data_IF_725033933418
#
_entry.id   IF_725033933418
#
_cell.length_a   1.000
_cell.length_b   1.000
_cell.length_c   1.000
_cell.angle_alpha   90.00
_cell.angle_beta   90.00
_cell.angle_gamma   90.00
#
_symmetry.space_group_name_H-M   'P 1'
#
loop_
_entity.id
_entity.type
_entity.pdbx_description
1 polymer ?
#
# COMPACT_ATOMS: atom_id res chain seq x y z
N UNK A 1 -17.87 -0.09 -38.33
CA UNK A 1 -17.15 0.03 -37.56
C UNK A 1 -16.48 -1.03 -36.38
N UNK A 2 -15.15 -1.10 -36.64
CA UNK A 2 -14.05 -2.32 -36.62
C UNK A 2 -14.81 -3.00 -35.06
N UNK A 3 -14.81 -4.24 -34.71
CA UNK A 3 -15.45 -4.35 -33.82
C UNK A 3 -14.13 -4.23 -32.70
N UNK A 4 -13.33 -4.32 -33.19
CA UNK A 4 -11.26 -4.25 -32.39
C UNK A 4 -11.55 -2.33 -31.95
N UNK A 5 -11.76 -1.69 -32.71
CA UNK A 5 -12.14 -0.16 -32.37
C UNK A 5 -13.04 0.00 -31.39
N UNK A 6 -13.79 -0.70 -31.35
CA UNK A 6 -15.02 -0.34 -30.03
C UNK A 6 -14.39 -1.03 -29.01
N UNK A 7 -13.55 -2.25 -29.35
CA UNK A 7 -12.90 -2.74 -28.10
C UNK A 7 -11.97 -2.15 -27.53
N UNK A 8 -11.15 -1.29 -28.37
CA UNK A 8 -9.85 -0.09 -27.73
C UNK A 8 -10.53 0.95 -26.93
N UNK A 9 -11.95 1.19 -27.32
CA UNK A 9 -12.63 2.18 -27.15
C UNK A 9 -13.25 2.59 -25.80
N UNK A 10 -13.57 0.93 -25.76
CA UNK A 10 -14.27 0.23 -24.57
C UNK A 10 -13.39 0.68 -23.39
N UNK A 11 -12.15 0.16 -23.81
CA UNK A 11 -11.12 -0.01 -23.26
C UNK A 11 -10.13 1.20 -22.56
N UNK A 12 -10.21 1.91 -23.35
CA UNK A 12 -9.76 3.56 -22.92
C UNK A 12 -11.18 3.94 -21.85
N UNK A 13 -11.86 4.25 -22.21
CA UNK A 13 -13.13 4.94 -21.52
C UNK A 13 -12.92 3.97 -20.04
N UNK A 14 -13.26 2.47 -19.88
CA UNK A 14 -12.83 1.88 -18.52
C UNK A 14 -11.57 2.36 -17.50
N UNK A 15 -10.54 2.20 -18.56
CA UNK A 15 -8.94 2.78 -17.50
C UNK A 15 -9.12 4.42 -17.24
N UNK A 16 -9.99 5.00 -18.23
CA UNK A 16 -10.37 6.63 -17.90
C UNK A 16 -11.12 6.36 -16.54
N UNK A 17 -12.41 6.26 -16.47
CA UNK A 17 -13.17 6.05 -15.32
C UNK A 17 -12.13 5.14 -14.27
N UNK A 18 -11.71 4.65 -14.25
CA UNK A 18 -10.82 4.19 -12.99
C UNK A 18 -9.51 4.74 -12.22
N UNK A 19 -9.05 6.13 -12.97
CA UNK A 19 -8.40 7.13 -12.85
C UNK A 19 -9.66 8.48 -12.04
N UNK A 20 -10.92 8.99 -12.71
CA UNK A 20 -11.42 9.21 -11.74
C UNK A 20 -12.38 8.72 -11.30
N UNK A 21 -12.69 7.82 -10.53
CA UNK A 21 -13.50 7.01 -9.51
C UNK A 21 -12.05 7.02 -8.36
N UNK A 22 -12.06 7.70 -7.17
CA UNK A 22 -11.44 7.48 -5.77
C UNK A 22 -10.98 6.38 -5.90
N UNK A 23 -9.71 6.43 -5.13
CA UNK A 23 -8.60 5.22 -4.79
C UNK A 23 -9.43 4.05 -3.72
N UNK A 24 -10.84 4.50 -3.01
CA UNK A 24 -11.11 3.48 -2.12
C UNK A 24 -12.12 2.17 -2.94
N UNK A 25 -12.03 2.23 -4.08
CA UNK A 25 -13.36 1.34 -5.20
C UNK A 25 -12.74 0.45 -6.32
N UNK A 26 -10.88 0.41 -6.41
CA UNK A 26 -10.20 -0.45 -7.08
C UNK A 26 -10.39 -1.83 -6.59
N UNK A 27 -10.42 -2.18 -5.47
CA UNK A 27 -10.13 -3.52 -4.96
C UNK A 27 -10.86 -4.69 -4.79
N UNK A 28 -12.40 -4.37 -5.22
CA UNK A 28 -13.38 -5.48 -5.29
C UNK A 28 -14.42 -5.21 -6.35
N UNK A 29 -14.51 -4.51 -7.10
CA UNK A 29 -15.28 -5.22 -8.16
C UNK A 29 -14.41 -4.71 -10.06
N UNK A 30 -13.46 -4.35 -9.56
CA UNK A 30 -12.91 -3.45 -11.29
C UNK A 30 -11.46 -3.89 -11.70
N UNK A 31 -10.78 -4.06 -10.96
CA UNK A 31 -9.29 -4.66 -11.75
C UNK A 31 -9.43 -5.72 -12.62
N UNK A 32 -9.78 -6.87 -12.03
CA UNK A 32 -9.76 -8.15 -13.19
C UNK A 32 -10.37 -7.90 -14.25
N UNK A 33 -11.36 -7.11 -14.39
CA UNK A 33 -12.00 -6.66 -15.66
C UNK A 33 -11.24 -5.97 -16.88
N UNK A 34 -10.18 -5.53 -15.93
CA UNK A 34 -9.64 -4.47 -17.05
C UNK A 34 -7.93 -5.50 -17.54
N UNK A 35 -7.93 -6.20 -16.51
CA UNK A 35 -6.16 -7.61 -17.03
C UNK A 35 -7.36 -8.26 -18.10
N UNK A 36 -8.66 -8.59 -17.68
CA UNK A 36 -9.33 -9.72 -18.74
C UNK A 36 -9.45 -8.72 -19.97
N UNK A 37 -9.43 -7.45 -20.51
CA UNK A 37 -9.46 -6.97 -21.52
C UNK A 37 -8.52 -6.72 -21.97
N UNK A 38 -7.56 -6.75 -21.26
CA UNK A 38 -5.86 -6.60 -22.02
C UNK A 38 -5.67 -7.62 -22.86
N UNK A 39 -6.03 -9.06 -21.70
CA UNK A 39 -6.01 -10.53 -22.36
C UNK A 39 -6.58 -10.32 -23.67
N UNK A 40 -7.70 -10.19 -23.63
CA UNK A 40 -8.98 -10.59 -24.69
C UNK A 40 -8.15 -9.68 -26.45
N UNK A 41 -7.72 -8.43 -25.92
CA UNK A 41 -7.70 -7.87 -26.97
C UNK A 41 -6.11 -7.98 -27.88
N UNK A 42 -5.15 -8.56 -26.45
CA UNK A 42 -4.05 -9.16 -27.19
C UNK A 42 -4.48 -10.29 -27.99
N UNK A 43 -4.88 -11.34 -27.18
CA UNK A 43 -5.31 -12.61 -27.61
C UNK A 43 -5.69 -12.57 -29.03
N UNK A 44 -6.73 -11.15 -29.47
CA UNK A 44 -6.97 -11.62 -30.88
C UNK A 44 -5.90 -11.02 -31.78
N UNK A 45 -4.85 -10.88 -31.58
CA UNK A 45 -3.58 -10.34 -32.48
C UNK A 45 -2.94 -11.88 -31.98
N UNK A 46 -3.19 -12.84 -31.05
CA UNK A 46 -2.48 -14.23 -31.68
C UNK A 46 -1.00 -13.50 -30.33
N UNK A 47 -0.77 -12.27 -29.57
CA UNK A 47 -0.15 -12.43 -28.90
C UNK A 47 -0.16 -12.57 -27.08
N UNK A 48 0.53 -12.96 -26.01
CA UNK A 48 0.27 -13.34 -24.87
C UNK A 48 0.68 -11.95 -24.45
N UNK A 49 -0.03 -11.91 -23.16
CA UNK A 49 -0.07 -10.92 -21.63
C UNK A 49 1.25 -10.33 -21.71
N UNK A 50 1.90 -10.50 -21.84
CA UNK A 50 3.52 -9.80 -21.36
C UNK A 50 3.48 -8.19 -21.74
N UNK A 51 4.51 -8.09 -20.45
CA UNK A 51 4.47 -6.63 -20.07
C UNK A 51 5.15 -6.18 -21.67
N UNK A 52 5.58 -6.63 -22.26
CA UNK A 52 5.82 -5.88 -23.35
C UNK A 52 5.00 -5.25 -24.57
N UNK A 53 3.61 -6.35 -24.29
CA UNK A 53 2.67 -5.97 -25.35
C UNK A 53 1.35 -5.29 -24.61
N UNK A 54 1.67 -5.27 -23.19
CA UNK A 54 0.79 -4.27 -22.77
C UNK A 54 0.50 -3.09 -22.43
N UNK A 55 2.32 -2.98 -22.47
CA UNK A 55 2.73 -1.71 -22.04
C UNK A 55 2.34 -0.54 -23.84
N UNK A 56 2.27 -1.42 -24.72
CA UNK A 56 1.21 -0.84 -25.77
C UNK A 56 0.38 -0.12 -26.12
N UNK A 57 -0.73 -1.17 -25.06
CA UNK A 57 -2.04 -0.73 -24.38
C UNK A 57 -2.01 0.72 -23.35
N UNK A 58 -0.83 0.21 -22.21
CA UNK A 58 -1.05 1.22 -21.21
C UNK A 58 -0.15 3.05 -21.78
N UNK A 59 0.70 2.81 -22.89
CA UNK A 59 1.02 3.63 -23.93
C UNK A 59 -0.35 4.26 -24.29
N UNK A 60 -1.19 3.82 -24.77
CA UNK A 60 -2.54 4.36 -25.61
C UNK A 60 -3.21 5.10 -24.42
N UNK A 61 -3.39 4.68 -23.42
CA UNK A 61 -4.13 5.18 -21.81
C UNK A 61 -3.98 6.09 -21.57
N UNK A 62 -2.51 6.51 -21.70
CA UNK A 62 -1.75 7.65 -21.44
C UNK A 62 -2.25 9.05 -21.99
N UNK A 63 -2.58 8.79 -23.55
CA UNK A 63 -3.04 10.10 -24.13
C UNK A 63 -4.02 10.51 -23.72
N UNK A 64 -4.39 12.01 -24.03
CA UNK A 64 -5.57 12.60 -23.28
C UNK A 64 -6.74 12.44 -23.88
N UNK A 65 -6.78 12.18 -25.18
CA UNK A 65 -7.99 12.11 -26.01
C UNK A 65 -8.21 10.79 -27.15
N UNK A 66 -8.97 10.38 -27.19
CA UNK A 66 -8.60 8.70 -28.28
C UNK A 66 -9.72 9.65 -29.78
N UNK A 67 -8.96 9.71 -30.50
CA UNK A 67 -9.45 10.01 -32.01
C UNK A 67 -9.12 8.68 -33.11
N UNK A 68 -9.87 8.29 -34.03
CA UNK A 68 -9.79 7.18 -34.53
C UNK A 68 -8.32 7.19 -35.21
N UNK A 69 -7.61 8.33 -36.03
CA UNK A 69 -6.15 7.97 -35.90
C UNK A 69 -5.76 7.41 -34.95
N UNK A 70 -5.60 7.46 -34.16
CA UNK A 70 -4.85 7.12 -32.71
C UNK A 70 -5.21 5.53 -32.68
N UNK A 71 -6.29 5.05 -32.83
CA UNK A 71 -7.10 3.79 -32.86
C UNK A 71 -6.42 2.74 -33.73
N UNK A 72 -6.29 3.67 -35.42
CA UNK A 72 -5.66 2.89 -36.09
C UNK A 72 -4.46 2.73 -36.20
N UNK A 73 -3.54 3.90 -35.31
CA UNK A 73 -1.85 3.50 -35.09
C UNK A 73 -1.74 2.94 -34.14
N UNK A 74 -2.23 2.65 -33.14
CA UNK A 74 -2.23 1.14 -32.07
C UNK A 74 -2.75 0.01 -32.65
N UNK A 75 -3.83 -0.12 -33.51
CA UNK A 75 -3.95 -1.66 -34.17
C UNK A 75 -2.98 -1.32 -34.95
N UNK A 76 -1.87 -0.76 -35.89
CA UNK A 76 -1.18 -1.13 -37.04
C UNK A 76 0.26 -1.60 -35.42
N UNK A 77 0.23 -1.11 -34.71
CA UNK A 77 0.88 -1.75 -34.16
C UNK A 77 1.49 -2.78 -33.45
N UNK A 78 0.03 -3.22 -32.94
CA UNK A 78 -0.41 -4.18 -32.31
C UNK A 78 -0.06 -5.60 -33.50
N UNK A 79 -0.75 -5.15 -34.66
CA UNK A 79 -0.28 -5.92 -35.91
C UNK A 79 0.67 -5.63 -36.40
N UNK A 80 2.15 -5.11 -35.82
CA UNK A 80 3.44 -5.43 -36.41
C UNK A 80 4.26 -6.01 -35.06
N UNK A 81 3.93 -5.80 -34.47
CA UNK A 81 4.42 -6.67 -33.06
C UNK A 81 3.81 -8.44 -33.26
N UNK A 82 2.71 -8.27 -33.52
CA UNK A 82 1.90 -9.75 -33.99
C UNK A 82 3.10 -10.33 -34.63
N UNK A 83 2.72 -10.10 -35.98
CA UNK A 83 3.92 -10.23 -36.97
C UNK A 83 4.72 -10.47 -36.67
N UNK A 84 5.92 -9.86 -36.06
CA UNK A 84 6.77 -10.34 -35.52
C UNK A 84 7.19 -11.25 -34.32
N UNK A 85 6.00 -11.48 -33.82
CA UNK A 85 6.39 -12.65 -32.66
C UNK A 85 6.22 -13.93 -33.48
N UNK A 86 4.67 -13.96 -34.17
CA UNK A 86 4.28 -14.99 -35.32
C UNK A 86 5.42 -15.25 -35.96
N UNK A 87 6.04 -14.48 -36.83
CA UNK A 87 7.56 -15.45 -37.75
C UNK A 87 8.54 -15.46 -36.67
N UNK A 88 8.76 -15.37 -35.56
CA UNK A 88 10.01 -15.84 -35.29
C UNK A 88 10.25 -17.12 -34.54
N UNK A 89 11.39 -17.89 -34.57
CA UNK A 89 11.45 -19.04 -34.73
C UNK A 89 10.92 -19.78 -33.53
N UNK A 90 10.24 -21.55 -33.73
CA UNK A 90 9.63 -21.62 -32.54
C UNK A 90 10.57 -21.89 -31.81
N UNK A 91 11.31 -21.73 -30.61
CA UNK A 91 12.34 -22.57 -29.84
C UNK A 91 10.80 -23.32 -28.62
N UNK A 92 11.50 -24.34 -28.19
CA UNK A 92 11.18 -25.07 -27.21
C UNK A 92 11.14 -24.43 -25.98
N UNK A 93 10.35 -24.41 -24.99
CA UNK A 93 9.65 -24.13 -23.89
C UNK A 93 11.24 -24.26 -22.90
N UNK A 94 11.63 -25.34 -22.91
CA UNK A 94 13.18 -25.44 -22.44
C UNK A 94 14.35 -24.46 -22.58
N UNK A 95 14.49 -23.99 -24.07
CA UNK A 95 15.60 -23.52 -25.33
C UNK A 95 14.95 -21.94 -24.30
N UNK A 96 13.82 -21.75 -24.49
CA UNK A 96 12.91 -20.32 -24.03
C UNK A 96 13.64 -19.99 -22.45
N UNK A 97 13.80 -20.80 -21.49
CA UNK A 97 13.86 -20.48 -20.16
C UNK A 97 15.66 -20.72 -20.02
N UNK A 98 16.78 -21.46 -21.04
CA UNK A 98 17.78 -20.73 -20.67
C UNK A 98 18.06 -19.77 -21.85
N UNK A 99 17.07 -19.15 -22.51
CA UNK A 99 17.75 -18.09 -23.19
C UNK A 99 17.13 -16.80 -22.25
N UNK A 100 15.95 -17.17 -21.65
CA UNK A 100 15.76 -16.14 -21.00
C UNK A 100 16.43 -15.98 -19.22
N UNK A 101 16.97 -17.28 -19.25
CA UNK A 101 18.43 -17.07 -17.75
C UNK A 101 19.56 -16.29 -18.45
N UNK A 102 19.77 -16.73 -19.50
CA UNK A 102 20.86 -15.56 -20.14
C UNK A 102 20.61 -14.28 -20.55
N UNK A 103 19.72 -13.68 -21.18
CA UNK A 103 18.98 -12.69 -21.47
C UNK A 103 18.34 -12.11 -19.90
N UNK A 104 18.63 -13.11 -18.94
CA UNK A 104 17.79 -12.12 -17.68
C UNK A 104 16.38 -11.21 -17.64
N UNK A 105 15.70 -11.64 -18.60
CA UNK A 105 14.02 -11.85 -19.23
C UNK A 105 13.14 -11.39 -18.20
N UNK A 106 12.60 -10.96 -17.96
CA UNK A 106 11.48 -10.71 -16.74
C UNK A 106 10.70 -11.94 -16.63
N UNK A 107 10.42 -11.99 -15.45
CA UNK A 107 9.30 -13.03 -15.46
C UNK A 107 7.65 -12.67 -15.82
N UNK A 108 7.56 -11.59 -16.14
CA UNK A 108 6.37 -11.14 -16.76
C UNK A 108 6.30 -11.06 -17.33
N UNK A 109 7.77 -11.27 -18.72
CA UNK A 109 7.67 -11.58 -20.48
C UNK A 109 7.18 -12.85 -20.22
N UNK A 110 8.30 -13.50 -19.92
CA UNK A 110 8.37 -15.03 -20.41
C UNK A 110 7.13 -15.92 -19.56
N UNK A 111 6.63 -15.72 -18.46
CA UNK A 111 5.56 -17.04 -18.28
C UNK A 111 4.14 -16.68 -19.40
N UNK A 112 3.85 -15.55 -19.51
CA UNK A 112 2.70 -15.44 -20.93
C UNK A 112 3.37 -16.13 -22.02
N UNK A 113 4.55 -16.06 -22.28
CA UNK A 113 4.96 -16.45 -23.69
C UNK A 113 4.74 -18.22 -23.82
N UNK A 114 5.39 -18.53 -22.49
CA UNK A 114 5.58 -20.02 -21.86
C UNK A 114 3.35 -20.57 -21.89
N UNK A 115 3.10 -19.24 -21.96
CA UNK A 115 1.45 -20.21 -21.71
C UNK A 115 0.99 -20.01 -20.29
N UNK A 116 2.08 -20.02 -19.61
CA UNK A 116 1.58 -19.97 -17.58
C UNK A 116 1.16 -18.94 -16.76
N UNK A 117 -0.04 -18.96 -16.32
CA UNK A 117 -0.19 -17.63 -15.68
C UNK A 117 0.61 -17.18 -14.28
N UNK A 118 0.38 -15.19 -14.87
CA UNK A 118 1.61 -14.53 -13.98
C UNK A 118 0.86 -14.65 -12.58
N UNK A 119 1.44 -14.84 -11.72
CA UNK A 119 1.21 -15.31 -9.92
C UNK A 119 2.65 -15.74 -9.40
N UNK A 120 2.07 -15.30 -8.08
CA UNK A 120 3.18 -15.17 -7.04
C UNK A 120 4.37 -16.36 -6.93
N UNK A 121 3.21 -17.60 -6.95
CA UNK A 121 4.51 -18.86 -7.12
C UNK A 121 5.44 -18.99 -8.60
N UNK A 122 4.55 -18.99 -9.33
CA UNK A 122 5.43 -18.91 -11.17
C UNK A 122 6.23 -17.85 -10.96
N UNK A 123 6.14 -16.39 -10.44
CA UNK A 123 7.10 -15.50 -10.21
C UNK A 123 8.22 -15.93 -9.58
N UNK A 124 7.79 -16.90 -8.44
CA UNK A 124 9.04 -17.23 -7.64
C UNK A 124 10.03 -18.43 -8.34
N UNK A 125 9.24 -19.03 -9.04
CA UNK A 125 10.04 -20.03 -9.90
C UNK A 125 10.82 -19.85 -10.77
N UNK A 126 10.20 -18.84 -11.56
CA UNK A 126 11.18 -18.46 -12.35
C UNK A 126 12.58 -16.84 -11.74
N UNK A 127 11.91 -16.28 -11.24
CA UNK A 127 12.31 -14.95 -10.24
C UNK A 127 13.09 -15.26 -9.49
N UNK A 128 13.43 -16.61 -8.35
CA UNK A 128 13.80 -16.66 -7.27
C UNK A 128 14.41 -18.29 -7.77
N UNK A 129 14.28 -19.21 -8.02
CA UNK A 129 14.81 -20.52 -8.22
C UNK A 129 15.52 -20.63 -9.44
N UNK A 130 15.40 -20.00 -10.53
CA UNK A 130 15.83 -19.93 -12.00
C UNK A 130 16.85 -19.25 -11.99
N UNK A 131 16.66 -17.70 -11.65
CA UNK A 131 17.42 -16.77 -11.42
C UNK A 131 18.74 -16.78 -10.74
N UNK A 132 17.63 -16.24 -9.35
CA UNK A 132 19.16 -16.44 -8.26
C UNK A 132 19.45 -17.95 -7.67
N UNK A 133 18.58 -18.64 -7.41
CA UNK A 133 19.30 -19.99 -7.06
C UNK A 133 19.88 -20.87 -8.09
N UNK A 134 19.83 -20.45 -9.07
CA UNK A 134 20.41 -20.85 -10.33
C UNK A 134 20.29 -22.50 -10.95
N UNK A 135 18.85 -22.59 -10.22
CA UNK A 135 17.80 -24.06 -10.73
C UNK A 135 18.42 -24.52 -12.18
N UNK A 136 17.94 -25.66 -12.39
CA UNK A 136 18.14 -26.46 -14.15
C UNK A 136 16.81 -25.70 -14.62
N UNK A 137 16.59 -25.35 -15.87
CA UNK A 137 15.91 -25.05 -16.17
C UNK A 137 14.54 -26.12 -16.52
N UNK A 138 15.18 -27.60 -16.37
CA UNK A 138 14.10 -28.86 -16.58
C UNK A 138 13.55 -28.80 -15.31
N UNK A 139 13.71 -28.93 -14.01
CA UNK A 139 13.43 -28.84 -13.34
C UNK A 139 12.24 -27.51 -12.51
N UNK A 140 12.48 -26.56 -13.13
CA UNK A 140 11.63 -25.50 -13.01
C UNK A 140 10.75 -25.66 -13.95
N UNK A 141 11.15 -26.06 -14.96
CA UNK A 141 9.39 -26.21 -16.16
C UNK A 141 8.52 -27.78 -15.85
N UNK A 142 9.05 -28.61 -15.29
CA UNK A 142 8.32 -30.08 -14.81
C UNK A 142 8.03 -29.72 -13.73
N UNK A 143 7.43 -28.56 -12.63
CA UNK A 143 6.96 -28.16 -11.81
C UNK A 143 6.00 -27.25 -12.28
N UNK A 144 6.45 -26.71 -13.22
CA UNK A 144 5.41 -25.28 -13.72
C UNK A 144 4.60 -26.51 -14.17
N UNK A 145 4.86 -27.83 -15.06
CA UNK A 145 3.85 -28.22 -15.92
C UNK A 145 2.80 -29.17 -14.71
N UNK A 146 3.47 -29.13 -13.70
CA UNK A 146 2.92 -30.45 -12.73
C UNK A 146 1.77 -29.29 -11.88
N UNK A 147 1.94 -28.37 -11.96
CA UNK A 147 0.75 -27.31 -10.95
C UNK A 147 -0.28 -27.02 -12.54
N UNK A 148 0.18 -27.16 -13.60
CA UNK A 148 -0.73 -26.79 -14.36
C UNK A 148 -1.69 -27.87 -14.96
N UNK A 149 -0.94 -28.78 -14.74
CA UNK A 149 -1.98 -29.93 -14.62
C UNK A 149 -3.26 -30.37 -14.05
N UNK A 150 -2.11 -30.18 -12.61
CA UNK A 150 -3.24 -30.13 -11.42
C UNK A 150 -4.24 -29.28 -10.87
N UNK A 151 -4.48 -28.16 -12.05
CA UNK A 151 -4.88 -27.05 -11.73
C UNK A 151 -5.05 -26.28 -10.33
N UNK A 152 -3.65 -26.49 -9.69
CA UNK A 152 -3.75 -25.67 -8.07
C UNK A 152 -3.12 -24.74 -8.26
N UNK A 153 -3.07 -23.62 -8.80
CA UNK A 153 -2.20 -22.24 -8.63
C UNK A 153 -3.00 -21.40 -7.57
N UNK A 154 -4.59 -21.77 -7.64
CA UNK A 154 -5.17 -21.20 -6.38
C UNK A 154 -4.96 -21.05 -5.17
N UNK A 155 -4.67 -22.57 -4.86
CA UNK A 155 -4.61 -24.03 -3.56
C UNK A 155 -2.85 -23.11 -3.28
N UNK A 156 -2.33 -23.10 -3.85
CA UNK A 156 -0.60 -22.85 -3.74
C UNK A 156 -0.15 -21.37 -3.24
N UNK A 157 -0.99 -20.46 -4.26
CA UNK A 157 -1.19 -19.27 -3.49
C UNK A 157 -1.67 -18.69 -2.05
N UNK A 158 -2.99 -19.91 -1.53
CA UNK A 158 -3.31 -19.50 -0.34
C UNK A 158 -2.59 -20.34 0.53
N UNK A 159 -1.51 -21.28 0.26
CA UNK A 159 -0.78 -21.60 0.96
C UNK A 159 0.17 -21.03 1.32
N UNK A 160 0.77 -19.99 1.04
CA UNK A 160 1.65 -18.91 1.13
C UNK A 160 0.98 -17.85 1.96
N UNK A 161 -0.21 -17.96 2.10
CA UNK A 161 -0.63 -16.83 3.03
C UNK A 161 -0.78 -17.43 5.05
N UNK A 162 -0.72 -18.62 4.91
CA UNK A 162 -1.41 -19.81 6.12
C UNK A 162 0.37 -19.62 6.96
N UNK A 163 0.23 -19.17 8.14
CA UNK A 163 1.11 -19.21 9.13
C UNK A 163 1.93 -20.61 9.50
N UNK A 164 0.81 -21.43 9.83
CA UNK A 164 1.43 -23.44 9.84
C UNK A 164 1.19 -23.96 8.74
N UNK A 165 1.58 -23.57 7.37
CA UNK A 165 0.94 -23.97 6.56
C UNK A 165 1.27 -26.22 6.09
N UNK A 166 2.27 -26.31 6.83
CA UNK A 166 2.83 -28.04 7.74
C UNK A 166 2.05 -29.06 8.11
N UNK A 167 0.72 -28.50 8.86
CA UNK A 167 -0.47 -28.80 9.44
C UNK A 167 -1.78 -29.05 9.10
N UNK A 168 -1.51 -27.91 7.63
CA UNK A 168 -2.88 -28.02 7.15
C UNK A 168 -3.17 -28.96 6.07
N UNK A 169 -4.69 -28.90 6.01
CA UNK A 169 -4.85 -29.78 4.85
C UNK A 169 -4.51 -29.92 3.37
N UNK A 170 -4.68 -28.46 3.09
CA UNK A 170 -4.10 -28.03 1.69
C UNK A 170 -2.63 -28.24 1.44
N UNK A 171 -1.80 -28.19 2.19
CA UNK A 171 -0.24 -28.56 2.23
C UNK A 171 -0.70 -30.57 1.91
N UNK A 172 -1.06 -30.87 2.52
CA UNK A 172 -0.98 -32.84 2.42
C UNK A 172 -1.67 -32.88 1.12
N UNK A 173 -2.24 -32.32 0.65
CA UNK A 173 -3.06 -32.54 -1.25
C UNK A 173 -2.26 -31.81 -2.13
N UNK A 174 -1.33 -30.76 -1.84
CA UNK A 174 -0.18 -30.25 -2.58
C UNK A 174 0.96 -31.01 -2.52
N UNK A 175 1.33 -31.88 -1.73
CA UNK A 175 1.95 -33.00 -1.58
C UNK A 175 1.79 -33.96 -2.18
N UNK A 176 0.31 -34.47 -2.50
CA UNK A 176 0.14 -35.58 -3.34
C UNK A 176 0.29 -35.33 -4.53
N UNK A 177 0.60 -34.31 -5.22
CA UNK A 177 0.83 -33.61 -6.20
C UNK A 177 2.37 -33.85 -6.73
N UNK A 178 3.44 -33.86 -5.65
CA UNK A 178 4.98 -33.99 -5.76
C UNK A 178 5.89 -33.04 -6.38
N UNK A 179 4.95 -31.98 -5.89
CA UNK A 179 5.34 -30.70 -6.05
C UNK A 179 6.68 -30.14 -4.77
N UNK A 180 7.60 -30.08 -5.57
CA UNK A 180 8.99 -29.99 -4.97
C UNK A 180 9.15 -28.70 -4.00
N UNK A 181 9.19 -27.88 -4.36
CA UNK A 181 9.01 -25.94 -4.30
C UNK A 181 8.45 -25.38 -3.36
N UNK A 182 6.86 -26.03 -2.93
CA UNK A 182 6.06 -25.50 -2.36
C UNK A 182 6.36 -25.14 -0.60
N UNK A 183 7.43 -26.10 -0.31
CA UNK A 183 8.46 -25.27 1.13
C UNK A 183 9.04 -24.27 1.14
N UNK A 184 9.63 -24.34 -0.35
CA UNK A 184 10.64 -23.15 -0.31
C UNK A 184 9.85 -21.99 -0.36
N UNK A 185 8.63 -21.84 -1.00
CA UNK A 185 7.73 -21.06 -1.61
C UNK A 185 6.91 -20.50 -0.74
N UNK A 186 6.40 -21.52 0.77
CA UNK A 186 5.56 -20.80 1.95
C UNK A 186 6.48 -20.37 2.19
N UNK A 187 7.63 -20.98 2.98
CA UNK A 187 8.84 -19.93 3.65
C UNK A 187 9.03 -18.97 3.00
N UNK A 188 9.46 -18.02 1.97
CA UNK A 188 10.05 -16.91 1.36
C UNK A 188 8.67 -16.26 1.07
N UNK A 189 7.29 -16.61 1.01
CA UNK A 189 6.25 -16.24 0.90
C UNK A 189 6.07 -15.23 2.50
N UNK A 190 6.11 -16.05 3.67
CA UNK A 190 6.33 -15.90 4.99
C UNK A 190 7.20 -14.55 5.06
N UNK A 191 8.90 -14.69 4.70
CA UNK A 191 9.92 -13.74 5.15
C UNK A 191 9.39 -12.43 4.04
N UNK A 192 8.75 -12.69 2.90
CA UNK A 192 8.36 -11.38 2.40
C UNK A 192 7.25 -10.75 3.07
N UNK A 193 6.63 -11.51 3.66
CA UNK A 193 5.46 -10.86 4.14
C UNK A 193 6.18 -10.37 5.77
N UNK A 194 7.06 -10.63 6.36
CA UNK A 194 7.67 -10.47 7.40
C UNK A 194 8.60 -9.13 7.18
N UNK A 195 9.42 -9.57 5.69
CA UNK A 195 9.85 -8.46 5.23
C UNK A 195 9.39 -6.78 4.81
N UNK A 196 7.81 -7.67 4.18
CA UNK A 196 7.43 -6.30 4.29
C UNK A 196 6.94 -5.12 5.38
N UNK A 197 6.69 -6.55 6.50
CA UNK A 197 6.30 -5.74 7.77
C UNK A 197 6.87 -5.46 8.58
N UNK A 198 8.85 -5.91 8.60
CA UNK A 198 9.83 -5.21 8.55
C UNK A 198 10.15 -4.18 8.12
N UNK A 199 10.78 -4.64 6.76
CA UNK A 199 11.39 -3.63 5.91
C UNK A 199 10.18 -2.29 5.50
N UNK A 200 9.70 -1.40 6.54
CA UNK A 200 10.21 -0.10 6.05
C UNK A 200 9.75 0.72 7.92
N UNK A 201 10.73 0.02 9.09
CA UNK A 201 11.30 1.38 9.56
C UNK A 201 11.85 2.04 9.15
N UNK A 202 11.42 2.88 7.77
CA UNK A 202 12.02 4.37 7.64
C UNK A 202 12.03 5.15 8.72
N UNK A 203 13.09 5.41 9.47
CA UNK A 203 13.49 6.46 10.44
C UNK A 203 13.05 8.01 9.93
N UNK A 204 12.20 8.71 10.38
CA UNK A 204 11.94 9.91 10.19
C UNK A 204 13.06 10.72 9.58
N UNK A 205 14.24 10.79 9.68
CA UNK A 205 15.48 11.42 9.55
C UNK A 205 15.81 11.19 8.21
N UNK A 206 15.75 10.12 7.56
CA UNK A 206 17.25 9.43 6.23
C UNK A 206 16.62 9.57 5.27
N UNK A 207 16.27 9.89 4.52
CA UNK A 207 15.54 9.87 3.18
C UNK A 207 14.39 11.32 3.03
N UNK A 208 14.35 12.15 3.64
CA UNK A 208 13.47 13.20 3.26
C UNK A 208 12.15 12.86 3.59
N UNK A 209 11.90 11.91 4.53
CA UNK A 209 10.64 10.84 4.84
C UNK A 209 9.79 12.56 6.07
N UNK A 210 8.92 12.78 5.78
CA UNK A 210 8.19 13.61 6.79
C UNK A 210 6.96 12.74 7.31
N UNK A 211 7.26 11.84 8.56
CA UNK A 211 6.00 11.62 8.73
C UNK A 211 4.69 12.06 9.40
N UNK A 212 3.08 11.59 8.92
CA UNK A 212 2.01 12.77 9.04
C UNK A 212 1.70 11.91 10.52
N UNK A 213 2.41 12.85 11.45
CA UNK A 213 1.90 12.32 13.07
C UNK A 213 0.16 12.57 13.14
N UNK A 214 0.00 12.03 13.71
CA UNK A 214 -1.43 11.68 14.53
C UNK A 214 -1.37 11.34 16.21
N UNK A 215 -2.32 12.40 16.90
CA UNK A 215 -2.38 11.70 18.07
C UNK A 215 -3.81 10.79 18.71
N UNK A 216 -3.93 9.80 18.93
CA UNK A 216 -4.15 9.03 19.43
C UNK A 216 -4.62 8.61 20.73
N UNK A 217 -5.88 8.71 21.16
CA UNK A 217 -6.85 9.18 22.69
C UNK A 217 -7.40 7.63 22.52
N UNK A 218 -7.67 7.04 23.90
CA UNK A 218 -9.15 6.43 24.03
C UNK A 218 -8.38 4.72 23.33
N UNK A 219 -7.94 3.71 23.06
CA UNK A 219 -7.70 2.51 22.82
C UNK A 219 -8.19 1.67 23.63
N UNK A 220 -8.92 0.42 22.63
CA UNK A 220 -9.59 -0.80 23.79
C UNK A 220 -8.33 -1.76 23.21
N UNK A 221 -7.14 -2.04 23.82
CA UNK A 221 -6.32 -3.30 23.74
C UNK A 221 -7.27 -4.06 23.67
N UNK A 222 -7.56 -5.92 23.09
CA UNK A 222 -7.99 -6.96 22.47
C UNK A 222 -6.44 -7.85 22.74
N UNK A 223 -5.34 -7.38 21.88
CA UNK A 223 -4.56 -8.36 21.88
C UNK A 223 -3.15 -7.81 21.84
N UNK A 224 -2.22 -8.60 22.82
CA UNK A 224 -0.45 -8.06 22.55
C UNK A 224 -0.01 -9.18 21.88
N UNK A 225 0.45 -8.95 20.46
CA UNK A 225 1.59 -9.59 19.63
C UNK A 225 3.14 -9.35 19.95
N UNK A 226 3.79 -10.65 19.88
CA UNK A 226 5.40 -10.27 19.98
C UNK A 226 5.62 -11.10 18.69
N UNK A 227 6.30 -10.52 18.03
CA UNK A 227 6.93 -11.54 16.79
C UNK A 227 8.17 -11.93 17.35
N UNK A 228 8.83 -12.67 16.18
CA UNK A 228 10.08 -13.28 16.51
C UNK A 228 11.23 -12.53 16.39
N UNK A 229 10.93 -11.12 16.64
CA UNK A 229 12.15 -10.25 17.27
C UNK A 229 11.81 -9.80 18.79
N UNK A 230 10.59 -10.18 19.17
CA UNK A 230 10.31 -9.34 20.10
C UNK A 230 9.80 -8.08 20.37
N UNK A 231 9.35 -7.99 19.03
CA UNK A 231 9.16 -6.42 18.85
C UNK A 231 7.37 -6.25 19.32
N UNK A 232 6.70 -5.95 20.50
CA UNK A 232 5.31 -5.99 20.71
C UNK A 232 4.66 -4.91 19.49
N UNK A 233 3.29 -5.44 19.30
CA UNK A 233 2.26 -5.31 18.81
C UNK A 233 1.19 -5.37 19.54
N UNK A 234 0.35 -3.76 19.45
CA UNK A 234 -0.91 -3.99 20.32
C UNK A 234 -1.92 -4.29 19.28
N UNK A 235 -3.03 -5.15 19.21
CA UNK A 235 -4.07 -4.83 18.75
C UNK A 235 -5.08 -4.44 19.27
N UNK A 236 -5.94 -3.17 19.17
CA UNK A 236 -7.79 -2.45 19.39
C UNK A 236 -8.40 -2.14 18.80
N UNK A 237 -9.47 -1.03 19.63
CA UNK A 237 -10.74 -0.89 18.63
C UNK A 237 -10.37 0.97 18.62
N UNK A 238 -10.12 1.58 17.95
CA UNK A 238 -10.20 2.71 18.21
C UNK A 238 -11.36 3.09 17.86
N UNK A 239 -11.69 4.79 18.70
CA UNK A 239 -12.73 4.73 18.34
C UNK A 239 -12.96 6.67 18.07
N UNK A 240 -13.79 6.28 16.45
CA UNK A 240 -13.50 7.35 15.43
C UNK A 240 -14.74 7.75 15.54
N UNK A 241 -15.27 8.83 15.88
CA UNK A 241 -17.14 9.46 16.17
C UNK A 241 -17.93 8.03 16.46
N UNK A 242 -18.63 8.06 15.59
CA UNK A 242 -19.76 7.01 16.33
C UNK A 242 -19.67 5.51 15.84
N UNK A 243 -18.03 5.40 14.75
CA UNK A 243 -17.41 3.92 15.05
C UNK A 243 -16.10 3.42 15.46
N UNK A 244 -15.99 1.99 15.98
CA UNK A 244 -14.77 1.54 16.17
C UNK A 244 -13.57 0.88 14.85
N UNK A 245 -12.71 1.51 14.79
CA UNK A 245 -11.74 1.00 13.87
C UNK A 245 -10.88 -0.14 14.59
N UNK A 246 -10.39 -1.57 13.97
CA UNK A 246 -9.62 -2.10 14.28
C UNK A 246 -8.20 -1.77 14.05
N UNK A 247 -7.17 -1.32 15.02
CA UNK A 247 -5.85 -0.99 14.48
C UNK A 247 -4.96 -1.64 15.27
N UNK A 248 -3.71 -1.77 14.48
CA UNK A 248 -2.49 -2.63 15.11
C UNK A 248 -1.62 -1.75 14.95
N UNK A 249 -0.97 -1.37 16.81
CA UNK A 249 0.04 -0.32 16.70
C UNK A 249 1.61 -0.97 17.13
N UNK A 250 2.75 -0.88 16.09
CA UNK A 250 3.67 -1.35 16.06
C UNK A 250 4.69 -0.37 17.33
N UNK A 251 5.31 -1.01 18.42
CA UNK A 251 5.94 0.05 19.33
C UNK A 251 6.79 -0.61 20.19
N UNK A 252 7.81 -0.13 20.46
CA UNK A 252 9.12 -0.89 21.16
C UNK A 252 8.76 -1.67 22.57
N UNK A 253 9.35 -1.82 23.36
CA UNK A 253 9.24 -2.82 24.71
C UNK A 253 8.93 -1.44 25.32
N UNK A 254 9.89 -0.59 25.56
CA UNK A 254 10.19 0.40 26.09
C UNK A 254 8.39 1.27 26.19
N UNK A 255 7.94 1.48 24.74
CA UNK A 255 7.15 2.22 25.10
C UNK A 255 5.82 1.39 25.47
N UNK A 256 5.39 -0.07 25.24
CA UNK A 256 4.70 -0.79 25.77
C UNK A 256 4.62 -0.69 26.85
N UNK A 257 6.04 -1.19 27.83
CA UNK A 257 6.18 -1.02 29.27
C UNK A 257 5.22 0.46 29.73
N UNK A 258 5.78 1.16 29.08
CA UNK A 258 5.12 2.65 28.98
C UNK A 258 3.85 2.47 29.72
N UNK A 259 2.87 2.37 27.95
CA UNK A 259 1.76 1.70 27.74
C UNK A 259 1.01 1.53 28.88
N UNK A 260 1.21 0.37 29.24
CA UNK A 260 0.97 -0.62 30.29
C UNK A 260 0.78 0.03 31.39
N UNK A 261 2.00 1.00 31.84
CA UNK A 261 2.02 1.45 33.18
C UNK A 261 1.01 2.65 33.46
N UNK A 262 0.57 2.95 32.41
CA UNK A 262 -0.64 3.98 32.36
C UNK A 262 -1.87 3.45 32.68
N UNK A 263 -1.93 2.13 32.61
CA UNK A 263 -3.34 1.68 32.26
C UNK A 263 -3.68 0.61 34.01
N UNK A 264 -3.15 1.52 34.87
CA UNK A 264 -3.85 1.34 36.35
C UNK A 264 -3.46 -0.44 36.68
N UNK A 265 -4.12 -1.13 37.05
CA UNK A 265 -3.77 -2.52 38.62
C UNK A 265 -4.04 -3.14 36.67
N UNK A 266 -4.53 -3.09 36.26
CA UNK A 266 -4.82 -4.32 35.05
C UNK A 266 -3.62 -4.37 34.25
N UNK A 267 -2.98 -3.40 33.80
CA UNK A 267 -1.56 -2.69 33.21
C UNK A 267 -0.36 -3.75 33.31
N UNK A 268 -0.48 -3.53 35.14
CA UNK A 268 0.94 -3.94 35.96
C UNK A 268 0.71 -5.57 36.17
N UNK A 269 -0.53 -6.25 35.92
CA UNK A 269 -0.53 -7.43 35.94
C UNK A 269 -0.33 -8.50 34.44
N UNK A 270 -0.76 -7.57 33.51
CA UNK A 270 -0.76 -7.55 32.09
C UNK A 270 1.00 -7.99 31.63
N UNK A 271 1.45 -6.49 32.11
CA UNK A 271 3.08 -6.03 32.43
C UNK A 271 3.94 -7.74 33.16
N UNK A 272 3.57 -8.22 33.86
CA UNK A 272 3.97 -8.91 35.15
C UNK A 272 3.80 -10.35 34.17
N UNK A 273 2.69 -10.82 33.70
CA UNK A 273 2.25 -11.59 32.71
C UNK A 273 3.25 -12.04 31.58
N UNK A 274 3.25 -11.08 30.88
CA UNK A 274 4.18 -10.13 29.79
C UNK A 274 5.52 -10.84 30.30
N UNK A 275 6.56 -10.73 30.79
CA UNK A 275 7.62 -10.75 31.54
C UNK A 275 7.63 -12.37 32.29
N UNK A 276 6.70 -13.73 32.57
CA UNK A 276 6.82 -14.65 32.69
C UNK A 276 6.65 -15.63 31.71
N UNK A 277 5.78 -15.15 30.26
CA UNK A 277 5.77 -15.80 29.22
C UNK A 277 7.15 -15.40 28.33
N UNK A 278 7.64 -14.31 28.19
CA UNK A 278 9.15 -14.42 27.66
C UNK A 278 10.19 -15.08 28.27
N UNK A 279 10.42 -14.75 29.80
CA UNK A 279 11.14 -15.41 30.24
C UNK A 279 11.07 -17.33 30.15
N UNK A 280 9.94 -17.86 29.99
CA UNK A 280 9.51 -19.58 29.75
C UNK A 280 9.31 -19.85 28.16
N UNK A 281 9.35 -19.08 27.45
CA UNK A 281 9.56 -19.05 26.26
C UNK A 281 10.63 -19.47 25.29
N UNK A 282 10.99 -20.49 24.26
CA UNK A 282 12.23 -20.70 23.30
C UNK A 282 12.08 -19.32 22.38
N UNK A 283 13.07 -18.62 22.69
CA UNK A 283 13.82 -17.55 21.61
C UNK A 283 12.94 -17.13 20.47
N UNK A 284 12.10 -17.73 19.66
CA UNK A 284 11.76 -17.93 18.19
C UNK A 284 10.67 -17.74 18.03
N UNK A 285 9.51 -18.00 18.90
CA UNK A 285 8.28 -18.91 19.30
C UNK A 285 7.21 -17.09 19.35
N UNK A 286 6.41 -17.16 18.11
CA UNK A 286 5.93 -15.49 18.33
C UNK A 286 5.05 -15.72 19.38
N UNK A 287 4.89 -14.86 20.38
CA UNK A 287 3.48 -14.58 21.21
C UNK A 287 2.29 -14.36 21.72
N UNK A 288 0.91 -14.45 21.26
CA UNK A 288 0.10 -14.07 21.48
C UNK A 288 -0.74 -14.10 22.52
N UNK A 289 -1.22 -12.77 23.14
CA UNK A 289 -1.32 -12.99 24.98
C UNK A 289 -2.92 -11.95 24.29
N UNK A 290 -4.33 -12.89 24.28
CA UNK A 290 -5.64 -12.82 24.56
C UNK A 290 -5.48 -11.99 25.53
N UNK A 291 -5.82 -10.63 25.46
CA UNK A 291 -5.64 -9.65 27.14
C UNK A 291 -7.41 -10.10 27.88
N UNK A 292 -8.40 -10.22 27.09
CA UNK A 292 -10.03 -10.92 27.34
C UNK A 292 -10.30 -12.41 27.82
N UNK A 293 -9.45 -13.47 27.34
CA UNK A 293 -9.49 -14.43 27.80
C UNK A 293 -8.61 -14.71 28.44
N UNK A 294 -7.21 -14.21 28.78
CA UNK A 294 -6.16 -13.88 30.29
C UNK A 294 -6.47 -13.20 30.98
N UNK A 295 -7.35 -12.47 30.92
CA UNK A 295 -7.65 -11.59 32.58
C UNK A 295 -9.61 -11.23 32.41
N UNK A 296 -10.11 -11.09 31.82
CA UNK A 296 -11.28 -11.17 31.54
C UNK A 296 -12.27 -10.64 31.12
N UNK A 297 -11.28 -9.09 30.90
CA UNK A 297 -11.93 -7.89 30.57
C UNK A 297 -10.81 -7.38 29.08
N UNK A 298 -11.16 -6.00 29.28
CA UNK A 298 -10.08 -5.69 27.59
C UNK A 298 -9.60 -4.51 28.47
N UNK A 299 -8.26 -4.35 27.88
CA UNK A 299 -7.76 -3.21 28.23
C UNK A 299 -7.95 -1.97 28.06
N UNK A 300 -8.45 -0.98 28.80
CA UNK A 300 -8.75 0.58 28.29
C UNK A 300 -7.62 1.57 28.57
N UNK A 301 -7.35 2.15 27.33
CA UNK A 301 -5.83 3.21 27.33
C UNK A 301 -6.68 4.44 27.31
N UNK A 302 -7.15 4.55 28.49
CA UNK A 302 -8.25 6.30 28.56
C UNK A 302 -7.07 7.72 29.11
N UNK A 303 -6.13 7.06 29.92
CA UNK A 303 -5.20 8.27 30.06
C UNK A 303 -3.56 8.10 29.14
N UNK A 304 -3.39 7.40 28.14
CA UNK A 304 -2.55 6.96 27.22
C UNK A 304 -2.92 8.03 26.02
N UNK A 305 -1.82 8.74 25.58
CA UNK A 305 -1.76 9.63 24.45
C UNK A 305 -0.71 9.29 23.66
N UNK A 306 -1.03 8.45 22.31
CA UNK A 306 -0.01 8.10 21.69
C UNK A 306 0.12 8.91 20.29
N UNK A 307 1.39 9.56 20.20
CA UNK A 307 1.53 10.25 18.91
C UNK A 307 2.21 9.17 17.79
N UNK A 308 0.97 8.81 16.66
CA UNK A 308 1.64 7.62 16.08
C UNK A 308 1.35 8.17 14.57
N UNK A 309 2.15 7.55 13.60
CA UNK A 309 2.64 7.63 12.45
C UNK A 309 1.76 6.55 11.37
N UNK A 310 1.14 6.35 10.13
CA UNK A 310 1.73 5.41 9.25
C UNK A 310 2.64 5.21 8.44
N UNK A 311 3.04 4.05 8.38
CA UNK A 311 4.42 4.14 7.78
C UNK A 311 3.95 4.47 5.80
N UNK A 312 5.17 4.61 5.41
CA UNK A 312 4.79 5.70 3.69
C UNK A 312 5.60 4.32 3.48
N UNK A 313 4.94 4.35 1.51
CA UNK A 313 6.21 4.34 0.83
C UNK A 313 6.27 4.84 -0.34
N UNK A 314 7.27 5.18 -1.09
CA UNK A 314 7.47 5.82 -2.27
C UNK A 314 7.11 5.50 -3.47
N UNK A 315 6.44 5.91 -3.99
CA UNK A 315 5.40 5.86 -4.97
C UNK A 315 5.34 7.30 -6.02
N UNK A 316 6.19 6.76 -6.99
CA UNK A 316 5.98 7.99 -8.17
C UNK A 316 6.76 8.96 -7.75
N UNK A 317 8.04 9.07 -6.68
CA UNK A 317 9.03 10.06 -6.07
C UNK A 317 8.03 10.66 -5.28
N UNK A 318 7.01 10.56 -5.05
CA UNK A 318 5.78 10.81 -3.53
C UNK A 318 6.08 9.92 -2.48
N UNK A 319 6.00 10.32 -1.45
CA UNK A 319 5.62 9.45 -0.26
C UNK A 319 4.49 9.21 -0.18
N UNK A 320 3.58 7.81 -0.13
CA UNK A 320 1.94 7.84 0.51
C UNK A 320 2.11 6.78 2.10
N UNK A 321 1.58 7.42 2.26
CA UNK A 321 0.66 6.69 3.49
C UNK A 321 0.23 5.10 3.07
N UNK A 322 0.70 4.26 3.44
CA UNK A 322 0.31 2.34 3.49
C UNK A 322 -1.52 2.68 4.07
N UNK A 323 -2.21 2.12 3.26
CA UNK A 323 -3.81 1.84 3.10
C UNK A 323 -4.52 1.56 5.06
N UNK A 324 -3.10 0.19 5.19
CA UNK A 324 -3.67 -0.20 6.52
C UNK A 324 -3.68 0.40 7.63
N UNK A 325 -4.99 -0.15 8.33
CA UNK A 325 -4.65 0.33 9.93
C UNK A 325 -3.92 -0.06 10.64
N UNK A 326 -2.39 0.23 10.26
CA UNK A 326 -1.45 -0.13 10.97
C UNK A 326 -0.54 0.93 11.33
N UNK A 327 -0.35 1.56 12.41
CA UNK A 327 0.41 2.61 12.80
C UNK A 327 1.53 2.84 14.14
N UNK A 328 2.94 2.98 13.50
CA UNK A 328 4.20 2.97 14.28
C UNK A 328 3.60 4.19 15.73
N UNK A 329 4.21 3.63 16.97
CA UNK A 329 4.18 4.80 17.85
C UNK A 329 5.35 5.37 17.51
N UNK A 330 5.50 6.82 17.45
CA UNK A 330 6.91 7.48 17.47
C UNK A 330 6.87 7.85 18.72
N UNK A 331 5.98 8.49 19.80
CA UNK A 331 6.19 9.21 20.49
C UNK A 331 4.64 8.88 22.21
N UNK A 332 4.86 8.52 23.50
CA UNK A 332 3.77 8.36 24.12
C UNK A 332 3.97 9.61 25.46
N UNK A 333 2.94 10.32 25.00
CA UNK A 333 2.97 11.40 25.50
C UNK A 333 2.01 11.83 27.51
N UNK A 334 2.52 12.05 28.02
CA UNK A 334 1.43 12.52 28.98
C UNK A 334 0.65 13.46 28.79
N UNK A 335 -0.44 13.60 29.82
CA UNK A 335 -1.62 14.59 29.82
C UNK A 335 -0.99 15.92 29.77
N UNK A 336 -0.24 15.55 30.86
CA UNK A 336 0.25 17.76 30.77
C UNK A 336 0.75 17.96 29.27
N UNK A 337 1.73 17.25 28.59
CA UNK A 337 2.26 17.47 27.56
C UNK A 337 1.38 17.33 26.63
N UNK A 338 -0.06 16.46 26.27
CA UNK A 338 -1.19 16.50 25.38
C UNK A 338 -1.57 18.01 25.70
N UNK A 339 -2.41 18.00 26.77
CA UNK A 339 -3.21 19.29 27.14
C UNK A 339 -2.08 21.02 26.26
N UNK A 340 -0.67 20.96 26.51
CA UNK A 340 0.37 22.03 25.92
C UNK A 340 0.01 21.59 24.37
N UNK A 341 0.63 20.67 23.88
CA UNK A 341 0.34 20.69 22.63
C UNK A 341 -0.97 20.83 21.58
N UNK A 342 -2.00 20.64 22.63
CA UNK A 342 -3.16 20.71 21.70
C UNK A 342 -3.96 22.61 22.08
N UNK A 343 -3.32 23.20 22.95
CA UNK A 343 -3.49 24.11 23.30
C UNK A 343 -2.59 25.07 21.86
N UNK A 344 -1.58 24.88 22.19
CA UNK A 344 -0.31 25.51 21.07
C UNK A 344 -1.18 24.97 19.67
N UNK A 345 -1.64 23.70 19.10
CA UNK A 345 -2.29 23.57 17.68
C UNK A 345 -3.37 24.63 18.00
N UNK A 346 -4.63 24.48 18.79
CA UNK A 346 -5.57 25.35 18.90
C UNK A 346 -5.15 26.76 18.81
N UNK A 347 -4.27 27.48 19.49
CA UNK A 347 -4.24 28.82 19.87
C UNK A 347 -3.34 28.98 17.48
N UNK A 348 -2.57 28.24 17.50
CA UNK A 348 -1.94 28.05 15.91
C UNK A 348 -3.30 28.44 14.85
N UNK A 349 -3.88 27.75 14.73
CA UNK A 349 -5.44 27.62 14.20
C UNK A 349 -6.02 28.91 13.87
N UNK A 350 -6.72 29.13 15.27
CA UNK A 350 -6.99 30.43 15.14
C UNK A 350 -5.73 31.48 14.89
N UNK A 351 -4.92 31.43 15.54
CA UNK A 351 -4.34 32.11 14.39
C UNK A 351 -4.03 32.58 13.03
N UNK A 352 -4.07 31.16 12.52
CA UNK A 352 -4.31 30.83 10.95
C UNK A 352 -5.54 31.40 10.70
N UNK A 353 -6.86 31.10 10.93
CA UNK A 353 -8.32 31.61 10.79
C UNK A 353 -8.04 33.22 10.52
N UNK A 354 -7.21 33.91 11.63
CA UNK A 354 -7.04 35.14 11.90
C UNK A 354 -6.28 35.72 10.66
N UNK A 355 -5.49 35.25 10.44
CA UNK A 355 -4.75 35.55 9.31
C UNK A 355 -5.09 35.27 7.89
N UNK A 356 -5.79 33.90 7.25
CA UNK A 356 -6.89 33.91 6.30
C UNK A 356 -7.81 35.30 5.93
N UNK A 357 -8.52 35.84 7.26
CA UNK A 357 -9.72 36.82 7.52
C UNK A 357 -8.82 38.18 7.29
N UNK A 358 -7.48 38.32 8.03
CA UNK A 358 -6.77 39.84 7.09
C UNK A 358 -6.35 39.45 5.55
N UNK A 359 -5.95 38.12 5.55
CA UNK A 359 -5.73 38.36 3.81
C UNK A 359 -6.60 38.34 2.94
N UNK A 360 -7.78 37.79 3.13
CA UNK A 360 -9.53 38.11 2.71
C UNK A 360 -9.89 39.38 2.37
N UNK A 361 -9.66 40.29 3.55
CA UNK A 361 -9.66 41.91 3.60
C UNK A 361 -9.02 42.75 2.75
N UNK A 362 -7.76 42.22 2.42
CA UNK A 362 -6.99 42.64 1.23
C UNK A 362 -7.49 42.59 0.19
N UNK A 363 -7.86 41.06 -0.11
CA UNK A 363 -9.06 40.71 -1.39
C UNK A 363 -10.07 41.66 -1.63
N UNK A 364 -10.76 41.95 -0.65
CA UNK A 364 -11.92 42.58 -0.40
C UNK A 364 -11.89 44.13 -0.97
N UNK A 365 -10.80 44.54 -0.26
CA UNK A 365 -10.04 46.08 -0.80
C UNK A 365 -10.11 46.37 -2.14
N UNK A 366 -9.04 45.38 -3.18
CA UNK A 366 -8.23 45.32 -3.99
C UNK A 366 -9.77 45.23 -4.94
N UNK A 367 -10.77 44.23 -4.51
CA UNK A 367 -12.23 44.06 -5.88
C UNK A 367 -12.98 45.58 -5.72
N UNK A 368 -13.12 46.25 -4.23
CA UNK A 368 -13.14 47.44 -4.34
C UNK A 368 -12.95 48.57 -5.34
N UNK A 369 -11.36 48.61 -5.18
CA UNK A 369 -10.39 49.69 -5.78
C UNK A 369 -10.49 49.22 -7.36
N UNK A 370 -11.02 48.07 -8.11
CA UNK A 370 -11.41 47.60 -9.69
C UNK A 370 -12.56 47.77 -9.35
N UNK A 371 -13.87 48.65 -8.78
CA UNK A 371 -15.33 48.84 -8.82
C UNK A 371 -15.11 50.57 -8.76
N UNK A 372 -13.84 51.20 -8.71
CA UNK A 372 -13.87 52.93 -9.17
C UNK A 372 -13.75 53.17 -7.52
N UNK A 373 -13.59 52.64 -6.76
CA UNK A 373 -13.63 53.16 -5.26
C UNK A 373 -12.92 53.79 -4.74
N UNK A 374 -12.44 55.02 -4.22
CA UNK A 374 -11.47 55.52 -3.56
C UNK A 374 -10.86 55.01 -2.94
N UNK A 375 -8.93 55.43 -2.31
CA UNK A 375 -8.36 54.47 -1.77
C UNK A 375 -8.68 54.25 -0.54
N UNK A 376 -9.08 55.73 0.24
CA UNK A 376 -9.38 55.88 1.37
C UNK A 376 -10.85 55.01 1.91
N UNK A 377 -11.89 55.02 1.56
CA UNK A 377 -13.19 54.66 1.22
C UNK A 377 -12.92 52.61 1.08
N UNK A 378 -12.06 52.29 0.31
CA UNK A 378 -11.67 51.05 -0.23
C UNK A 378 -10.96 50.44 1.18
N UNK A 379 -10.12 51.20 1.95
CA UNK A 379 -9.51 50.70 3.02
C UNK A 379 -10.41 51.01 4.48
N UNK A 380 -11.05 51.98 4.58
CA UNK A 380 -12.03 52.24 5.48
C UNK A 380 -13.18 50.77 5.63
N UNK A 381 -14.18 50.79 4.20
CA UNK A 381 -14.71 49.90 4.15
C UNK A 381 -14.34 48.52 4.42
N UNK A 382 -13.22 47.61 3.89
CA UNK A 382 -12.70 46.52 3.85
C UNK A 382 -12.01 46.52 5.67
N UNK A 383 -12.19 47.46 6.60
CA UNK A 383 -11.04 47.35 7.88
C UNK A 383 -9.70 47.57 7.88
N UNK A 384 -9.00 47.86 6.96
CA UNK A 384 -7.57 48.31 6.62
C UNK A 384 -7.31 49.38 6.80
N UNK A 385 -7.60 50.43 8.15
CA UNK A 385 -7.73 51.89 8.20
C UNK A 385 -6.27 51.78 8.84
N UNK A 386 -5.74 50.91 9.55
CA UNK A 386 -4.08 50.57 9.96
C UNK A 386 -3.70 49.89 9.47
N UNK A 387 -2.42 51.30 8.64
CA UNK A 387 -1.26 50.68 8.20
C UNK A 387 -0.35 49.66 8.62
N UNK A 388 0.06 48.70 9.61
CA UNK A 388 0.38 47.81 9.38
C UNK A 388 -0.40 46.82 8.93
N UNK A 389 -1.81 46.80 9.87
CA UNK A 389 -2.66 45.59 9.23
C UNK A 389 -3.09 45.47 7.61
N UNK A 390 -2.75 47.10 7.16
CA UNK A 390 -2.83 46.87 5.69
C UNK A 390 -1.57 46.64 5.16
N UNK A 391 -0.63 46.56 5.25
CA UNK A 391 0.73 45.64 4.59
C UNK A 391 0.64 44.26 4.78
N UNK A 392 0.69 43.64 6.37
CA UNK A 392 0.59 42.56 6.97
C UNK A 392 -0.96 41.76 6.10
N UNK A 393 -2.03 41.83 5.75
CA UNK A 393 -2.96 41.91 4.83
C UNK A 393 -2.52 42.33 3.10
N UNK A 394 -1.44 42.76 2.83
CA UNK A 394 -0.89 43.13 1.31
C UNK A 394 -0.13 41.84 1.08
N UNK A 395 1.23 40.60 2.13
CA UNK A 395 1.88 39.98 2.42
C UNK A 395 0.90 38.50 2.57
N UNK A 396 -0.10 38.93 3.11
CA UNK A 396 -0.81 37.28 3.29
C UNK A 396 -1.27 37.12 1.82
N UNK A 397 -2.39 38.36 1.44
CA UNK A 397 -2.67 37.89 -0.13
C UNK A 397 -1.38 37.51 -1.20
N UNK A 398 -0.25 37.90 -0.76
CA UNK A 398 0.41 37.80 -2.10
C UNK A 398 0.77 36.11 -1.85
N UNK A 399 0.87 35.69 -0.66
CA UNK A 399 1.63 34.32 -0.52
C UNK A 399 0.46 33.53 -0.65
N UNK A 400 -0.65 34.19 -0.68
CA UNK A 400 -2.06 33.07 -1.22
C UNK A 400 -2.15 32.81 -3.10
N UNK A 401 -1.43 33.57 -3.81
CA UNK A 401 -1.30 33.42 -5.19
C UNK A 401 -0.02 32.70 -5.70
#
# INVERSE_FOLDING_TARGET
>A
MDKLKLKLQEYYQRCQRQETRSKTSREQAGGASVLDMENDILLQFGLPASKRFVQILHDFVSQREVNDHLLDYVSKKLRTAARKYLLAPVISDLEQLDQAKEQKKTPYDLLPELGYPVNDYSVFLIGELLYRRNIVAVDVLEELKKVQYADVWDDILLLGKIVNYNTHELYHRMKDHELRFIDDYAQQSLKQQNAKAAGKKALPASEGYTPNLRMVSKLQVEDILFDEQQMPSIIGKLKSGSRYIRVTMVMEFSQLNQVLQSSAELGVEIGAFIKKKLSGAQKDKPIAIDVRAEFGQVLQLDDCHLEVYKPQHQSRGKWVETKDNLYFVDKILSRKEYDKKSKEAEIRGKIEECLELIGGSYGYYQRMRKLGITDEEAKLRAGLQDELLFKLSTFLHKLRD
#
